data_IF_556635009179
#
_entry.id   IF_556635009179
#
_cell.length_a   1.000
_cell.length_b   1.000
_cell.length_c   1.000
_cell.angle_alpha   90.00
_cell.angle_beta   90.00
_cell.angle_gamma   90.00
#
_symmetry.space_group_name_H-M   'P 1'
#
loop_
_entity.id
_entity.type
_entity.pdbx_description
1 polymer ?
#
# COMPACT_ATOMS: atom_id res chain seq x y z
N UNK A 1 -4.74 -12.19 7.88
CA UNK A 1 -3.93 -13.37 8.24
C UNK A 1 -3.75 -14.82 8.36
N UNK A 2 -4.66 -15.19 9.08
CA UNK A 2 -4.95 -16.79 9.63
C UNK A 2 -5.03 -17.88 8.05
N UNK A 3 -5.58 -17.41 7.17
CA UNK A 3 -5.63 -18.55 5.90
C UNK A 3 -4.42 -18.85 5.36
N UNK A 4 -3.47 -17.77 5.41
CA UNK A 4 -2.09 -17.75 4.81
C UNK A 4 -1.41 -18.91 5.94
N UNK A 5 -1.55 -19.12 7.21
CA UNK A 5 -0.61 -19.90 8.19
C UNK A 5 -1.12 -21.10 8.24
N UNK A 6 -2.62 -21.62 7.06
CA UNK A 6 -2.82 -22.89 7.16
C UNK A 6 -2.03 -23.76 6.24
N UNK A 7 -2.12 -25.21 6.85
CA UNK A 7 -1.71 -26.37 5.53
C UNK A 7 -3.45 -26.44 4.72
N UNK A 8 -2.67 -25.60 3.50
CA UNK A 8 -3.04 -25.50 2.05
C UNK A 8 -4.64 -26.53 2.25
N UNK A 9 -5.08 -27.67 2.61
CA UNK A 9 -5.91 -28.17 2.52
C UNK A 9 -7.37 -27.43 3.37
N UNK A 10 -6.66 -27.36 4.72
CA UNK A 10 -7.47 -26.38 5.70
C UNK A 10 -7.77 -25.23 5.36
N UNK A 11 -7.00 -24.33 4.86
CA UNK A 11 -7.08 -23.15 4.13
C UNK A 11 -8.10 -22.92 3.19
N UNK A 12 -8.11 -23.99 1.70
CA UNK A 12 -8.86 -24.53 1.10
C UNK A 12 -10.55 -24.39 1.57
N UNK A 13 -10.87 -25.64 2.37
CA UNK A 13 -12.12 -25.76 3.53
C UNK A 13 -12.43 -24.82 4.06
N UNK A 14 -11.53 -23.64 4.86
CA UNK A 14 -11.97 -22.26 4.78
C UNK A 14 -12.65 -21.59 4.19
N UNK A 15 -12.05 -21.26 3.38
CA UNK A 15 -12.29 -20.64 2.34
C UNK A 15 -13.18 -20.76 1.23
N UNK A 16 -13.74 -22.06 1.40
CA UNK A 16 -14.92 -22.62 0.58
C UNK A 16 -15.99 -23.05 1.87
N UNK A 17 -15.87 -23.01 3.05
CA UNK A 17 -17.14 -22.51 3.75
C UNK A 17 -17.40 -21.45 3.63
N UNK A 18 -16.62 -20.50 3.94
CA UNK A 18 -17.26 -18.94 3.74
C UNK A 18 -17.78 -18.45 2.79
N UNK A 19 -17.08 -19.03 1.92
CA UNK A 19 -17.99 -18.62 0.53
C UNK A 19 -19.28 -19.36 0.14
N UNK A 20 -19.77 -20.46 0.79
CA UNK A 20 -21.15 -21.35 1.36
C UNK A 20 -22.13 -19.81 1.75
N UNK A 21 -21.62 -18.74 2.44
CA UNK A 21 -22.31 -17.90 3.16
C UNK A 21 -22.87 -16.69 2.37
N UNK A 22 -21.86 -16.68 1.05
CA UNK A 22 -22.46 -15.53 0.26
C UNK A 22 -23.13 -16.23 -1.07
N UNK A 23 -24.46 -16.06 -0.66
CA UNK A 23 -24.94 -16.76 -1.73
C UNK A 23 -25.70 -15.86 -2.90
N UNK A 24 -25.49 -14.80 -2.74
CA UNK A 24 -25.78 -13.51 -4.19
C UNK A 24 -24.35 -13.29 -5.05
N UNK A 25 -23.27 -13.87 -4.79
CA UNK A 25 -22.22 -13.66 -5.40
C UNK A 25 -22.17 -14.72 -6.22
N UNK A 26 -22.20 -14.27 -8.08
CA UNK A 26 -22.31 -15.40 -8.99
C UNK A 26 -21.09 -15.26 -9.48
N UNK A 27 -19.45 -14.10 -9.49
CA UNK A 27 -18.81 -14.62 -9.45
C UNK A 27 -17.95 -13.96 -8.88
N UNK A 28 -16.26 -14.31 -8.83
CA UNK A 28 -15.11 -13.96 -7.63
C UNK A 28 -14.06 -13.83 -8.70
N UNK A 29 -13.35 -12.79 -8.37
CA UNK A 29 -12.25 -12.42 -8.98
C UNK A 29 -10.79 -12.97 -8.62
N UNK A 30 -10.19 -13.57 -8.35
CA UNK A 30 -8.98 -14.52 -7.69
C UNK A 30 -7.52 -14.11 -8.49
N UNK A 31 -6.82 -13.60 -7.35
CA UNK A 31 -4.89 -13.37 -8.10
C UNK A 31 -4.60 -14.02 -7.20
N UNK A 32 -3.64 -15.09 -8.65
CA UNK A 32 -2.81 -15.75 -8.04
C UNK A 32 -1.40 -15.13 -8.51
N UNK A 33 -0.72 -15.26 -7.68
CA UNK A 33 1.32 -15.09 -8.02
C UNK A 33 1.71 -16.47 -8.27
N UNK A 34 2.00 -16.16 -9.43
CA UNK A 34 3.11 -17.05 -9.41
C UNK A 34 4.86 -17.15 -8.76
N UNK A 35 5.50 -18.15 -8.65
CA UNK A 35 6.67 -17.85 -7.20
C UNK A 35 7.53 -18.57 -8.60
N UNK A 36 8.49 -17.29 -8.46
CA UNK A 36 9.95 -17.43 -9.26
C UNK A 36 9.49 -18.14 -10.36
N UNK A 37 10.80 -18.31 -11.00
CA UNK A 37 11.69 -18.93 -12.11
C UNK A 37 11.78 -20.36 -12.09
N UNK A 38 11.64 -21.01 -11.12
CA UNK A 38 11.97 -22.42 -10.74
C UNK A 38 11.02 -23.38 -11.17
N UNK A 39 10.25 -22.85 -11.82
CA UNK A 39 9.13 -23.86 -12.47
C UNK A 39 8.44 -24.92 -11.56
N UNK A 40 9.08 -25.13 -10.60
CA UNK A 40 8.42 -26.14 -9.37
C UNK A 40 7.50 -25.41 -8.32
N UNK A 41 6.87 -23.97 -8.35
CA UNK A 41 6.44 -23.56 -7.16
C UNK A 41 5.08 -23.45 -7.36
N UNK A 42 4.22 -23.97 -6.87
CA UNK A 42 2.64 -24.02 -7.41
C UNK A 42 2.31 -22.42 -6.80
N UNK A 43 1.13 -21.63 -7.54
CA UNK A 43 0.84 -20.42 -7.69
C UNK A 43 0.06 -20.05 -6.22
N UNK A 44 0.84 -19.03 -5.60
CA UNK A 44 -0.22 -18.76 -4.18
C UNK A 44 -1.13 -18.00 -4.79
N UNK A 45 -1.89 -18.40 -3.95
CA UNK A 45 -3.37 -17.19 -3.94
C UNK A 45 -3.18 -15.52 -2.74
N UNK A 46 -3.23 -15.13 -3.45
CA UNK A 46 -3.08 -13.72 -2.65
C UNK A 46 -4.12 -13.13 -2.70
N UNK A 47 -4.86 -13.21 -3.41
CA UNK A 47 -6.53 -12.56 -2.76
C UNK A 47 -7.67 -13.21 -3.30
N UNK A 48 -8.72 -12.71 -3.22
CA UNK A 48 -10.58 -13.44 -3.81
C UNK A 48 -11.10 -12.09 -3.37
N UNK A 49 -11.63 -11.51 -4.47
CA UNK A 49 -12.56 -10.00 -4.59
C UNK A 49 -13.44 -10.25 -5.05
N UNK A 50 -14.65 -9.46 -4.91
CA UNK A 50 -15.74 -9.52 -5.87
C UNK A 50 -15.82 -8.81 -6.88
N UNK A 51 -16.45 -9.12 -8.34
CA UNK A 51 -15.83 -9.32 -9.72
C UNK A 51 -16.35 -7.51 -10.15
N UNK A 52 -16.56 -6.82 -9.48
CA UNK A 52 -16.81 -5.12 -9.30
C UNK A 52 -15.52 -4.25 -8.47
N UNK A 53 -14.49 -5.74 -7.94
CA UNK A 53 -13.25 -4.73 -7.61
C UNK A 53 -12.68 -4.45 -8.41
N UNK A 54 -12.20 -3.00 -8.85
CA UNK A 54 -11.47 -2.46 -9.16
C UNK A 54 -10.05 -2.45 -8.81
N UNK A 55 -8.93 -3.08 -9.14
CA UNK A 55 -7.63 -3.29 -9.01
C UNK A 55 -6.67 -1.92 -9.41
N UNK A 56 -6.20 -1.43 -8.60
CA UNK A 56 -5.12 -0.55 -9.06
C UNK A 56 -3.94 -1.30 -8.62
N UNK A 57 -3.11 -1.33 -9.38
CA UNK A 57 -1.40 -1.95 -8.78
C UNK A 57 -0.58 -0.62 -8.37
N UNK A 58 -0.12 -1.16 -7.20
CA UNK A 58 1.09 -0.50 -6.69
C UNK A 58 1.86 0.22 -7.72
N UNK A 59 2.60 -0.31 -8.35
CA UNK A 59 3.69 0.08 -9.68
C UNK A 59 2.85 1.67 -10.80
N UNK A 60 2.09 1.09 -10.62
CA UNK A 60 1.01 1.76 -11.62
C UNK A 60 0.62 3.29 -10.57
N UNK A 61 0.40 3.67 -9.38
CA UNK A 61 0.51 4.73 -8.52
C UNK A 61 1.35 4.99 -8.64
N UNK A 62 2.54 4.05 -8.01
CA UNK A 62 4.16 5.13 -7.90
C UNK A 62 4.17 5.67 -9.24
N UNK A 63 4.54 4.99 -10.28
CA UNK A 63 4.67 5.78 -11.45
C UNK A 63 4.07 7.11 -12.05
N UNK A 64 2.33 6.92 -11.81
CA UNK A 64 1.91 8.19 -11.67
C UNK A 64 2.63 9.19 -10.37
N UNK A 65 3.07 8.95 -9.34
CA UNK A 65 3.12 9.57 -8.49
C UNK A 65 4.65 10.10 -8.91
N UNK A 66 5.38 9.76 -9.43
CA UNK A 66 7.19 9.65 -9.95
C UNK A 66 6.39 10.86 -11.30
N UNK A 67 5.91 10.13 -12.20
CA UNK A 67 5.37 11.28 -13.24
C UNK A 67 4.68 12.72 -13.11
N UNK A 68 4.58 13.20 -11.79
CA UNK A 68 3.61 14.21 -11.15
C UNK A 68 4.37 14.89 -10.35
N UNK A 69 4.98 14.10 -9.53
CA UNK A 69 5.84 15.06 -8.40
C UNK A 69 7.16 14.55 -8.20
N UNK A 70 7.98 13.88 -9.12
CA UNK A 70 9.11 14.17 -9.36
C UNK A 70 9.78 12.35 -8.21
N UNK A 71 10.76 12.03 -7.76
CA UNK A 71 11.32 10.84 -7.49
C UNK A 71 11.42 10.92 -5.72
N UNK A 72 10.27 12.11 -5.22
CA UNK A 72 10.30 11.64 -3.71
C UNK A 72 11.34 12.33 -2.87
N UNK A 73 12.39 12.25 -3.85
CA UNK A 73 13.95 12.77 -2.96
C UNK A 73 14.47 14.33 -3.29
N UNK A 74 14.68 14.82 -4.37
CA UNK A 74 15.09 15.60 -5.13
C UNK A 74 14.64 16.88 -5.42
N UNK A 75 12.82 16.96 -5.37
CA UNK A 75 11.89 17.45 -5.87
C UNK A 75 10.99 18.60 -5.17
N UNK A 76 10.47 18.99 -5.54
CA UNK A 76 9.45 20.41 -4.53
C UNK A 76 8.71 19.16 -3.41
N UNK A 77 8.22 17.98 -4.02
CA UNK A 77 7.84 17.05 -3.26
C UNK A 77 8.44 16.16 -2.75
N UNK A 78 8.71 15.73 -1.32
CA UNK A 78 9.56 14.65 -0.73
C UNK A 78 9.04 13.71 0.00
N UNK A 79 9.84 12.65 0.44
CA UNK A 79 9.21 11.29 1.68
C UNK A 79 9.81 12.44 2.35
N UNK A 80 8.84 13.07 3.59
CA UNK A 80 9.54 13.43 5.30
C UNK A 80 10.20 12.22 5.74
N UNK A 81 11.26 12.92 6.09
CA UNK A 81 12.04 12.02 6.65
C UNK A 81 13.48 12.39 6.31
N UNK A 82 14.63 11.87 6.35
CA UNK A 82 16.42 12.00 6.46
C UNK A 82 16.17 12.14 4.67
N UNK A 83 16.25 13.08 4.00
CA UNK A 83 16.65 13.11 2.71
C UNK A 83 17.79 13.23 2.97
N UNK A 84 18.16 13.02 1.62
CA UNK A 84 19.50 12.36 0.93
C UNK A 84 19.81 11.20 1.21
N UNK A 85 19.27 10.26 2.62
CA UNK A 85 19.87 8.87 2.85
C UNK A 85 18.57 7.73 2.03
N UNK A 86 19.32 6.72 2.02
CA UNK A 86 18.13 5.69 1.00
C UNK A 86 17.55 5.34 2.59
N UNK A 87 16.11 5.71 2.22
CA UNK A 87 15.23 5.33 2.89
C UNK A 87 15.30 3.91 3.18
N UNK A 88 15.76 3.33 4.08
CA UNK A 88 15.43 2.15 4.57
C UNK A 88 13.54 1.69 4.86
N UNK A 89 13.16 1.28 3.96
CA UNK A 89 11.43 1.11 3.88
C UNK A 89 11.25 -0.03 5.31
N UNK A 90 10.94 0.00 6.04
CA UNK A 90 10.62 -0.59 7.37
C UNK A 90 9.18 -0.89 7.55
N UNK A 91 8.39 -2.01 8.33
CA UNK A 91 7.61 -1.23 8.87
C UNK A 91 6.82 -0.63 10.21
N UNK A 92 7.89 -0.02 10.40
CA UNK A 92 7.84 1.30 11.51
C UNK A 92 8.06 2.52 10.57
N UNK A 93 8.16 2.52 8.98
CA UNK A 93 8.43 3.85 8.27
C UNK A 93 6.99 3.98 8.45
N UNK A 94 6.51 5.20 8.79
CA UNK A 94 5.06 6.01 8.62
C UNK A 94 5.18 6.87 7.76
N UNK A 95 5.80 6.86 6.95
CA UNK A 95 6.19 7.91 5.57
C UNK A 95 6.19 7.45 4.10
N UNK A 96 6.56 6.03 4.28
CA UNK A 96 6.86 5.26 2.84
C UNK A 96 7.05 3.61 3.38
N UNK A 97 5.74 2.77 2.65
CA UNK A 97 5.88 1.51 3.05
C UNK A 97 5.05 1.02 1.75
N UNK A 98 5.71 -0.31 1.52
CA UNK A 98 5.27 -0.88 0.16
C UNK A 98 5.61 -2.23 0.50
N UNK A 99 4.82 -3.42 0.89
CA UNK A 99 4.76 -4.35 0.57
C UNK A 99 4.52 -5.75 -0.36
N UNK A 100 4.07 -6.87 -0.37
CA UNK A 100 3.46 -7.74 -2.01
C UNK A 100 1.44 -7.80 -1.18
N UNK A 101 1.23 -6.69 -0.41
CA UNK A 101 -0.35 -6.26 -0.74
C UNK A 101 -1.15 -5.02 -0.43
N UNK A 102 -0.02 -4.07 -0.13
CA UNK A 102 -0.32 -2.70 -0.31
C UNK A 102 0.82 -1.88 0.14
N UNK A 103 0.68 -0.18 -0.01
CA UNK A 103 1.53 0.60 -0.33
C UNK A 103 0.91 1.63 0.43
N UNK A 104 2.01 2.11 1.25
CA UNK A 104 0.96 3.75 1.85
C UNK A 104 2.99 4.36 1.49
N UNK A 105 2.51 5.60 0.88
CA UNK A 105 3.25 6.92 0.60
C UNK A 105 3.10 8.04 1.24
N UNK A 106 3.88 9.12 1.70
CA UNK A 106 3.30 10.42 2.31
C UNK A 106 4.21 11.43 1.55
N UNK A 107 3.49 12.29 0.84
CA UNK A 107 4.50 13.29 0.39
C UNK A 107 4.68 14.42 0.66
N UNK A 108 5.50 15.62 1.02
CA UNK A 108 5.18 16.99 1.79
C UNK A 108 6.16 17.66 0.31
N UNK A 109 5.00 19.19 0.12
CA UNK A 109 5.91 20.34 -0.13
C UNK A 109 6.82 21.06 0.24
N UNK A 110 7.62 21.09 0.38
CA UNK A 110 9.24 21.15 1.31
C UNK A 110 9.97 22.86 0.82
N UNK A 111 8.59 23.32 -0.51
CA UNK A 111 9.33 24.31 -1.38
C UNK A 111 8.33 25.26 -1.17
N UNK A 112 6.63 24.67 -0.34
CA UNK A 112 5.98 25.78 -0.01
C UNK A 112 5.24 25.18 0.94
N UNK A 113 6.20 26.18 2.17
CA UNK A 113 6.41 25.97 3.63
C UNK A 113 5.21 26.53 4.02
N UNK A 114 4.30 26.31 5.12
CA UNK A 114 3.46 27.73 6.01
C UNK A 114 4.16 28.36 6.57
N UNK A 115 4.51 29.11 6.92
CA UNK A 115 5.01 29.75 8.61
C UNK A 115 3.91 29.78 9.39
N UNK A 116 4.25 29.32 10.85
CA UNK A 116 3.44 28.65 11.81
C UNK A 116 4.14 30.01 13.03
N UNK A 117 3.96 31.25 12.95
CA UNK A 117 4.25 32.16 13.84
C UNK A 117 3.20 31.73 15.31
N UNK A 118 4.22 31.43 16.83
CA UNK A 118 3.23 31.51 17.80
C UNK A 118 3.00 29.96 18.26
N UNK A 119 4.62 29.54 18.25
CA UNK A 119 4.53 28.23 18.62
C UNK A 119 4.97 28.37 19.95
N UNK A 120 4.30 27.71 20.77
CA UNK A 120 4.15 27.44 22.21
C UNK A 120 5.46 27.42 22.97
N UNK A 121 6.60 27.67 22.13
CA UNK A 121 7.89 27.52 22.93
C UNK A 121 8.52 28.77 22.26
N UNK A 122 7.53 29.83 21.83
CA UNK A 122 7.92 30.87 21.12
C UNK A 122 8.28 31.48 19.74
N UNK A 123 9.38 30.20 19.36
CA UNK A 123 9.75 30.13 18.32
C UNK A 123 8.97 30.10 16.71
N UNK A 124 9.35 30.99 15.61
CA UNK A 124 8.55 30.40 14.38
C UNK A 124 8.66 29.21 13.94
N UNK A 125 7.92 28.95 13.29
CA UNK A 125 7.87 27.30 12.72
C UNK A 125 7.40 27.43 11.55
N UNK A 126 7.71 26.54 10.40
CA UNK A 126 6.99 26.42 9.31
C UNK A 126 6.65 24.70 9.46
N UNK A 127 5.72 24.65 8.52
CA UNK A 127 4.74 23.34 8.13
C UNK A 127 4.72 23.20 6.34
N UNK A 128 4.99 22.21 6.09
CA UNK A 128 4.96 21.22 5.03
C UNK A 128 3.97 20.96 4.75
N UNK A 129 3.05 21.49 3.74
CA UNK A 129 1.44 20.96 3.16
C UNK A 129 1.55 19.33 2.34
N UNK A 130 1.19 18.57 2.39
CA UNK A 130 1.26 17.20 2.29
C UNK A 130 0.16 16.50 1.66
N UNK A 131 0.21 15.20 1.35
CA UNK A 131 -0.60 14.17 1.24
C UNK A 131 -0.29 13.00 1.32
N UNK A 132 -1.26 12.02 1.41
CA UNK A 132 -0.67 10.35 1.91
C UNK A 132 -1.33 9.97 0.56
N UNK A 133 -0.69 8.57 0.09
CA UNK A 133 -1.63 7.64 -0.94
C UNK A 133 -1.61 6.21 -0.22
N UNK A 134 -2.68 5.81 -0.31
CA UNK A 134 -2.63 4.25 0.53
C UNK A 134 -3.58 3.46 -0.71
N UNK A 135 -2.84 2.55 -0.89
CA UNK A 135 -3.45 1.30 -2.10
C UNK A 135 -3.40 -0.12 -1.23
N UNK A 136 -4.69 -0.68 -1.78
CA UNK A 136 -4.54 -2.60 -1.76
C UNK A 136 -4.92 -3.23 -2.75
N UNK A 137 -3.61 -3.96 -3.30
CA UNK A 137 -3.87 -4.54 -4.54
C UNK A 137 -4.52 -5.60 -4.02
N UNK A 138 -5.01 -6.30 -2.68
CA UNK A 138 -5.68 -7.39 -2.03
C UNK A 138 -7.06 -7.25 -2.10
N UNK A 139 -7.51 -5.85 -1.35
CA UNK A 139 -8.99 -5.69 -1.67
C UNK A 139 -9.10 -5.90 0.35
N UNK A 140 -8.02 -5.50 0.87
CA UNK A 140 -8.76 -5.85 2.23
C UNK A 140 -8.36 -4.80 3.24
N UNK A 141 -8.60 -3.55 2.60
CA UNK A 141 -8.60 -2.14 3.07
C UNK A 141 -10.29 -1.66 3.54
N UNK A 142 -10.88 -2.92 4.48
CA UNK A 142 -12.01 -1.85 4.82
C UNK A 142 -11.18 -0.37 5.78
N UNK A 143 -12.03 0.66 5.18
CA UNK A 143 -11.92 1.59 6.09
C UNK A 143 -13.20 2.10 6.95
N UNK A 144 -13.19 1.85 8.18
CA UNK A 144 -13.59 1.80 9.32
C UNK A 144 -13.82 3.16 9.34
#
# INVERSE_FOLDING_TARGET
GYLRDLPSPIAADCLNYGLRFHRDVEELGVLLQAKGDDGASLPTLRAVTGPNYGRIWNSTITKALVDRFGDGVTGAFRVPGEFGKAVRVTKDSTTLYASDRDMFVFLADEERRISVPNRRNGEAGSMARGFFVWNSEVGVLQLA
#
